data_IF_839613593850
#
_entry.id   IF_839613593850
#
_cell.length_a   1.000
_cell.length_b   1.000
_cell.length_c   1.000
_cell.angle_alpha   90.00
_cell.angle_beta   90.00
_cell.angle_gamma   90.00
#
_symmetry.space_group_name_H-M   'P 1'
#
loop_
_entity.id
_entity.type
_entity.pdbx_description
1 polymer ?
#
# COMPACT_ATOMS: atom_id res chain seq x y z
N UNK A 1 -13.12 -1.33 -7.48
CA UNK A 1 -14.17 -1.92 -8.12
C UNK A 1 -13.75 -3.65 -8.45
N UNK A 2 -12.56 -3.70 -9.04
CA UNK A 2 -11.95 -5.20 -9.52
C UNK A 2 -12.12 -5.59 -8.15
N UNK A 3 -11.63 -6.00 -7.47
CA UNK A 3 -11.44 -6.50 -5.81
C UNK A 3 -13.24 -6.75 -5.52
N UNK A 4 -13.95 -5.77 -5.07
CA UNK A 4 -15.23 -5.97 -4.78
C UNK A 4 -15.94 -6.74 -5.39
N UNK A 5 -16.30 -6.87 -7.20
CA UNK A 5 -16.52 -7.49 -8.26
C UNK A 5 -16.14 -9.04 -7.74
N UNK A 6 -14.87 -9.30 -8.29
CA UNK A 6 -14.44 -10.86 -7.41
C UNK A 6 -14.76 -11.31 -6.45
N UNK A 7 -14.57 -10.40 -4.99
CA UNK A 7 -15.28 -10.86 -3.88
C UNK A 7 -16.59 -11.62 -3.91
N UNK A 8 -17.62 -10.31 -4.77
CA UNK A 8 -18.92 -10.72 -5.07
C UNK A 8 -19.20 -11.96 -5.51
N UNK A 9 -18.22 -12.04 -6.68
CA UNK A 9 -18.67 -13.34 -7.78
C UNK A 9 -18.03 -14.67 -6.72
N UNK A 10 -17.02 -14.42 -5.90
CA UNK A 10 -16.81 -15.53 -5.24
C UNK A 10 -17.56 -16.24 -4.52
N UNK A 11 -18.75 -15.25 -3.82
CA UNK A 11 -19.33 -15.43 -2.55
C UNK A 11 -21.03 -16.02 -3.52
N UNK A 12 -20.95 -15.53 -4.77
CA UNK A 12 -21.93 -16.15 -5.79
C UNK A 12 -22.11 -17.50 -5.91
N UNK A 13 -21.00 -18.21 -6.49
CA UNK A 13 -20.56 -19.33 -7.13
C UNK A 13 -20.61 -19.98 -5.68
N UNK A 14 -20.10 -19.55 -5.26
CA UNK A 14 -19.67 -20.24 -3.58
C UNK A 14 -21.03 -21.13 -2.91
N UNK A 15 -22.14 -20.53 -3.14
CA UNK A 15 -23.31 -20.55 -2.83
C UNK A 15 -24.03 -20.80 -3.88
N UNK A 16 -24.09 -20.82 -4.87
CA UNK A 16 -24.94 -21.05 -5.94
C UNK A 16 -26.50 -20.80 -5.81
N UNK A 17 -27.17 -19.89 -5.17
CA UNK A 17 -27.94 -19.58 -4.73
C UNK A 17 -28.73 -18.25 -5.78
N UNK A 18 -29.43 -18.03 -5.75
CA UNK A 18 -30.48 -16.59 -6.38
C UNK A 18 -30.23 -15.87 -5.50
N UNK A 19 -29.54 -14.58 -5.40
CA UNK A 19 -29.34 -13.14 -4.34
C UNK A 19 -30.98 -13.22 -3.58
N UNK A 20 -32.13 -13.06 -3.77
CA UNK A 20 -33.13 -12.90 -3.31
C UNK A 20 -33.18 -14.21 -1.99
N UNK A 21 -32.54 -15.35 -2.36
CA UNK A 21 -32.51 -16.83 -1.69
C UNK A 21 -31.37 -16.92 -0.67
N UNK A 22 -30.33 -16.02 -0.63
CA UNK A 22 -29.44 -16.15 0.33
C UNK A 22 -29.60 -15.55 1.73
N UNK A 23 -30.01 -16.58 2.98
CA UNK A 23 -29.82 -16.29 4.05
C UNK A 23 -28.91 -15.90 5.17
N UNK A 24 -28.81 -15.48 5.73
CA UNK A 24 -27.76 -15.41 7.51
C UNK A 24 -26.30 -16.82 6.96
N UNK A 25 -26.64 -17.70 7.31
CA UNK A 25 -26.57 -18.99 7.64
C UNK A 25 -25.65 -19.60 6.41
N UNK A 26 -25.99 -18.97 4.86
CA UNK A 26 -25.29 -19.16 3.68
C UNK A 26 -24.13 -18.35 3.76
N UNK A 27 -24.44 -17.21 4.50
CA UNK A 27 -23.29 -16.76 4.05
C UNK A 27 -22.21 -16.66 5.01
N UNK A 28 -22.66 -17.56 6.13
CA UNK A 28 -21.46 -17.80 7.29
C UNK A 28 -21.04 -18.99 7.15
N UNK A 29 -21.53 -20.02 6.07
CA UNK A 29 -21.18 -21.36 5.60
C UNK A 29 -19.99 -20.46 4.36
N UNK A 30 -20.54 -19.99 3.66
CA UNK A 30 -19.51 -19.55 2.74
C UNK A 30 -17.93 -18.97 3.71
N UNK A 31 -17.87 -18.06 4.47
CA UNK A 31 -16.76 -17.29 5.15
C UNK A 31 -16.01 -18.34 5.82
N UNK A 32 -16.50 -19.77 6.15
CA UNK A 32 -16.12 -20.61 7.43
C UNK A 32 -15.19 -21.48 6.24
N UNK A 33 -16.15 -21.94 4.73
CA UNK A 33 -14.99 -22.94 3.84
C UNK A 33 -14.30 -22.30 3.22
N UNK A 34 -14.32 -20.91 2.73
CA UNK A 34 -13.52 -19.78 2.08
C UNK A 34 -12.06 -19.56 3.39
N UNK A 35 -12.43 -19.54 4.42
CA UNK A 35 -11.08 -19.63 5.24
C UNK A 35 -10.50 -20.90 5.25
N UNK A 36 -10.86 -21.92 5.36
CA UNK A 36 -10.80 -23.24 5.55
C UNK A 36 -9.82 -23.31 4.22
N UNK A 37 -10.45 -23.28 3.03
CA UNK A 37 -9.98 -23.72 1.69
C UNK A 37 -8.72 -22.76 0.84
N UNK A 38 -8.61 -21.44 1.44
CA UNK A 38 -7.71 -20.78 1.21
C UNK A 38 -6.81 -20.44 2.20
N UNK A 39 -6.61 -20.99 3.92
CA UNK A 39 -6.36 -20.95 4.93
C UNK A 39 -5.84 -19.12 5.29
N UNK A 40 -7.05 -18.28 5.18
CA UNK A 40 -6.96 -16.99 4.91
C UNK A 40 -7.17 -16.38 6.26
N UNK A 41 -6.17 -15.20 6.50
CA UNK A 41 -6.46 -14.70 8.05
C UNK A 41 -7.51 -14.37 8.50
N UNK A 42 -7.46 -14.28 9.74
CA UNK A 42 -9.43 -13.73 10.13
C UNK A 42 -9.65 -12.07 9.60
N UNK A 43 -8.25 -11.61 9.67
CA UNK A 43 -8.58 -10.05 8.96
C UNK A 43 -8.57 -10.34 7.51
N UNK A 44 -8.69 -11.02 6.72
CA UNK A 44 -9.06 -11.24 5.16
C UNK A 44 -10.51 -11.79 5.35
N UNK A 45 -11.04 -12.30 6.08
CA UNK A 45 -12.29 -12.60 6.39
C UNK A 45 -13.16 -12.03 6.65
N UNK A 46 -12.58 -10.65 7.66
CA UNK A 46 -13.84 -9.51 8.06
C UNK A 46 -13.40 -8.39 6.84
N UNK A 47 -12.51 -8.53 5.57
CA UNK A 47 -12.24 -7.60 4.82
C UNK A 47 -13.65 -8.40 4.01
N UNK A 48 -14.24 -9.27 3.73
CA UNK A 48 -14.72 -10.17 2.91
C UNK A 48 -16.44 -9.68 3.57
N UNK A 49 -16.55 -9.69 4.62
CA UNK A 49 -17.78 -9.82 5.35
C UNK A 49 -18.05 -8.18 5.25
N UNK A 50 -17.19 -7.11 5.33
CA UNK A 50 -17.04 -6.11 4.86
C UNK A 50 -17.61 -5.76 3.44
N UNK A 51 -17.07 -6.22 2.85
CA UNK A 51 -17.43 -6.10 1.07
C UNK A 51 -19.02 -6.41 0.96
N UNK A 52 -19.53 -7.43 1.64
CA UNK A 52 -20.28 -8.39 1.41
C UNK A 52 -21.77 -7.72 1.93
N UNK A 53 -21.50 -6.66 3.48
CA UNK A 53 -22.07 -5.76 4.19
C UNK A 53 -22.36 -4.65 2.99
N UNK A 54 -21.41 -4.08 2.57
CA UNK A 54 -21.68 -3.12 1.77
C UNK A 54 -22.76 -3.46 0.87
N UNK A 55 -22.48 -4.68 -0.15
CA UNK A 55 -23.07 -5.27 -1.23
C UNK A 55 -24.63 -5.30 -1.51
N UNK A 56 -24.92 -5.88 0.27
CA UNK A 56 -26.24 -6.12 0.70
C UNK A 56 -27.17 -5.03 1.05
N UNK A 57 -26.25 -4.35 2.02
CA UNK A 57 -27.06 -3.29 2.35
C UNK A 57 -27.34 -2.31 1.60
N UNK A 58 -26.88 -2.31 0.11
CA UNK A 58 -26.88 -1.42 -0.99
C UNK A 58 -28.42 -2.11 -1.78
N UNK A 59 -28.31 -3.64 -1.87
CA UNK A 59 -29.45 -4.76 -2.41
C UNK A 59 -30.60 -4.57 -1.02
N UNK A 60 -30.46 -4.01 -0.41
CA UNK A 60 -31.87 -3.83 0.77
C UNK A 60 -32.24 -2.15 0.48
N UNK A 61 -31.04 -1.10 0.55
CA UNK A 61 -31.55 0.61 -0.20
C UNK A 61 -31.92 0.57 -0.98
N UNK A 62 -32.21 -0.52 -2.48
CA UNK A 62 -32.57 -0.16 -3.34
C UNK A 62 -33.88 -1.50 -3.73
N UNK A 63 -34.28 -1.91 -2.36
CA UNK A 63 -35.59 -2.77 -2.74
C UNK A 63 -35.27 -4.06 -3.72
N UNK A 64 -34.37 -4.49 -3.54
CA UNK A 64 -34.17 -5.86 -4.39
C UNK A 64 -34.04 -6.94 -3.57
N UNK A 65 -33.87 -6.74 -1.80
CA UNK A 65 -34.07 -7.61 -1.23
C UNK A 65 -34.60 -6.96 0.44
N UNK A 66 -35.76 -7.74 0.67
CA UNK A 66 -36.27 -6.86 2.43
C UNK A 66 -35.11 -6.50 3.05
N UNK A 67 -34.39 -7.92 3.40
CA UNK A 67 -33.22 -7.20 4.49
C UNK A 67 -31.49 -8.26 4.26
N UNK A 68 -30.69 -7.28 4.58
CA UNK A 68 -29.37 -8.00 4.60
C UNK A 68 -29.21 -9.16 5.28
N UNK A 69 -28.96 -10.11 4.51
CA UNK A 69 -28.51 -11.59 5.00
C UNK A 69 -26.83 -11.74 6.16
N UNK A 70 -26.51 -10.05 6.10
CA UNK A 70 -24.97 -10.09 6.33
C UNK A 70 -25.29 -9.58 8.06
N UNK A 71 -26.84 -8.55 7.97
CA UNK A 71 -26.66 -7.71 9.03
C UNK A 71 -26.53 -8.06 10.84
N UNK A 72 -26.70 -9.85 10.40
CA UNK A 72 -26.45 -10.72 11.54
C UNK A 72 -25.23 -10.92 11.86
N UNK A 73 -24.26 -10.43 10.79
CA UNK A 73 -22.97 -11.35 11.16
C UNK A 73 -21.54 -10.24 11.61
N UNK A 74 -21.10 -10.18 12.85
CA UNK A 74 -20.73 -9.14 13.85
C UNK A 74 -18.94 -9.64 12.88
N UNK A 75 -18.33 -8.08 13.27
CA UNK A 75 -16.78 -8.04 12.80
C UNK A 75 -16.25 -9.22 13.68
N UNK A 76 -15.07 -10.20 12.88
CA UNK A 76 -14.35 -10.94 13.46
C UNK A 76 -13.35 -10.18 14.10
N UNK A 77 -13.16 -10.68 15.42
CA UNK A 77 -11.90 -10.39 16.70
C UNK A 77 -10.77 -10.60 15.94
N UNK A 78 -9.78 -9.92 15.68
CA UNK A 78 -8.87 -9.86 15.34
C UNK A 78 -7.78 -8.94 16.33
N UNK A 79 -6.56 -9.84 16.95
CA UNK A 79 -5.83 -9.34 18.06
C UNK A 79 -5.12 -8.25 17.01
N UNK A 80 -4.64 -7.27 17.70
CA UNK A 80 -3.98 -6.05 17.43
C UNK A 80 -2.58 -6.29 17.55
N UNK A 81 -1.66 -6.71 16.25
CA UNK A 81 -0.34 -6.97 16.57
C UNK A 81 0.35 -5.28 16.06
N UNK A 82 1.25 -5.06 16.94
CA UNK A 82 2.16 -4.21 17.01
C UNK A 82 2.78 -4.45 15.42
N UNK A 83 2.55 -3.50 14.37
CA UNK A 83 3.79 -3.73 13.04
C UNK A 83 4.57 -3.05 13.47
N UNK A 84 5.85 -4.01 12.82
CA UNK A 84 7.50 -3.37 13.17
C UNK A 84 7.77 -2.33 11.85
N UNK A 85 8.57 -1.64 12.85
CA UNK A 85 9.19 -0.62 12.14
C UNK A 85 10.81 -1.10 11.66
N UNK A 86 11.69 -0.22 11.12
CA UNK A 86 12.62 -0.04 10.75
C UNK A 86 13.33 0.30 12.11
N UNK A 87 14.96 0.32 12.45
CA UNK A 87 15.52 0.64 13.08
C UNK A 87 16.65 1.64 12.42
N UNK A 88 17.03 2.71 12.71
CA UNK A 88 18.04 3.87 12.12
C UNK A 88 19.22 2.95 11.55
N UNK A 89 20.03 1.40 12.36
CA UNK A 89 21.06 0.84 11.56
C UNK A 89 20.44 0.22 10.61
N UNK A 90 19.19 -0.37 10.70
CA UNK A 90 18.43 -0.96 9.34
C UNK A 90 18.21 -0.05 8.05
N UNK A 91 18.09 1.09 7.95
CA UNK A 91 18.25 2.20 7.60
C UNK A 91 19.34 2.38 6.41
N UNK A 92 20.42 2.50 7.41
CA UNK A 92 21.80 2.72 6.71
C UNK A 92 22.35 1.59 6.74
N UNK A 93 22.26 0.56 7.14
CA UNK A 93 22.83 -1.05 6.07
C UNK A 93 21.89 -0.85 5.23
N UNK A 94 20.27 -0.85 4.47
CA UNK A 94 19.68 -0.55 3.24
C UNK A 94 21.04 0.29 2.40
N UNK A 95 21.30 1.33 3.00
CA UNK A 95 21.82 2.49 1.98
C UNK A 95 23.27 1.98 1.92
N UNK A 96 24.17 1.67 3.13
CA UNK A 96 25.44 0.91 2.82
C UNK A 96 25.44 0.03 1.20
N UNK A 97 24.60 -1.33 1.74
CA UNK A 97 24.11 -1.99 0.84
C UNK A 97 24.03 -2.32 -0.56
N UNK A 98 23.75 -0.20 -1.26
CA UNK A 98 22.77 -0.14 -2.11
C UNK A 98 23.85 0.02 -2.94
N UNK A 99 23.91 -1.14 -3.78
CA UNK A 99 25.41 -0.33 -4.98
C UNK A 99 24.11 0.56 -6.37
N UNK A 100 23.03 -0.06 -6.43
CA UNK A 100 22.10 0.81 -7.57
C UNK A 100 21.32 2.27 -7.32
N UNK A 101 21.78 3.32 -7.82
CA UNK A 101 21.45 4.76 -7.88
C UNK A 101 20.22 4.57 -7.75
N UNK A 102 19.30 4.59 -8.51
CA UNK A 102 18.63 4.37 -8.24
C UNK A 102 17.40 3.70 -7.26
N UNK A 103 17.86 2.80 -6.95
CA UNK A 103 17.03 1.88 -5.74
C UNK A 103 17.79 2.55 -4.36
N UNK A 104 18.60 2.97 -4.74
CA UNK A 104 18.89 3.77 -2.95
C UNK A 104 18.12 5.22 -2.90
N UNK A 105 18.14 5.89 -4.57
CA UNK A 105 17.00 7.19 -4.43
C UNK A 105 15.48 6.70 -4.38
N UNK A 106 15.19 5.69 -4.39
CA UNK A 106 13.96 5.03 -4.34
C UNK A 106 13.71 5.05 -2.57
N UNK A 107 14.45 4.17 -1.88
CA UNK A 107 14.94 3.63 -0.57
C UNK A 107 14.68 5.04 0.22
N UNK A 108 15.60 6.22 -0.17
CA UNK A 108 15.95 7.11 0.60
C UNK A 108 14.56 8.66 0.71
N UNK A 109 13.98 8.06 -0.68
CA UNK A 109 12.64 9.06 -1.23
C UNK A 109 11.68 8.48 -0.17
N UNK A 110 11.16 7.28 0.44
CA UNK A 110 10.06 6.56 1.04
C UNK A 110 10.62 7.01 2.45
N UNK A 111 11.94 6.88 2.39
CA UNK A 111 12.22 6.87 4.17
C UNK A 111 11.92 8.15 4.76
N UNK A 112 12.46 9.58 3.46
CA UNK A 112 12.81 10.48 3.90
C UNK A 112 10.99 10.93 4.03
N UNK A 113 10.25 10.80 3.11
CA UNK A 113 8.89 11.36 2.83
C UNK A 113 8.01 10.77 3.42
N UNK A 114 8.15 9.35 3.37
CA UNK A 114 6.89 8.61 3.90
C UNK A 114 5.52 8.15 3.35
N UNK A 115 5.61 9.15 1.73
CA UNK A 115 4.80 8.98 0.56
C UNK A 115 4.14 7.61 0.30
N UNK A 116 3.33 7.64 -0.16
CA UNK A 116 2.68 5.74 -0.67
C UNK A 116 3.30 5.86 -1.89
N UNK A 117 3.60 4.49 -2.01
CA UNK A 117 4.06 4.01 -3.18
C UNK A 117 3.70 4.01 -4.51
N UNK A 118 1.81 4.74 -4.17
CA UNK A 118 1.55 4.48 -5.33
C UNK A 118 1.41 6.23 -6.00
N UNK A 119 1.80 7.16 -4.90
CA UNK A 119 1.88 8.09 -5.25
C UNK A 119 3.43 8.70 -5.85
N UNK A 120 3.94 8.08 -5.13
CA UNK A 120 5.77 8.02 -5.94
C UNK A 120 6.04 7.89 -7.18
N UNK A 121 5.82 6.44 -7.67
CA UNK A 121 5.52 5.62 -9.17
C UNK A 121 4.51 6.73 -10.11
N UNK A 122 3.84 7.76 -9.85
CA UNK A 122 3.23 8.80 -10.53
C UNK A 122 4.10 10.18 -10.60
N UNK A 123 5.39 10.27 -10.03
CA UNK A 123 5.50 11.40 -10.20
C UNK A 123 6.73 11.33 -11.19
N UNK A 124 6.87 12.88 -12.08
CA UNK A 124 7.91 13.04 -13.41
C UNK A 124 9.23 13.54 -12.59
N UNK A 125 10.05 13.77 -13.15
CA UNK A 125 11.43 14.56 -13.38
C UNK A 125 11.00 15.90 -12.90
N UNK A 126 10.38 16.75 -13.48
CA UNK A 126 9.84 17.78 -13.21
C UNK A 126 9.07 18.16 -11.94
N UNK A 127 8.68 17.18 -11.38
CA UNK A 127 7.68 17.38 -10.29
C UNK A 127 8.54 17.61 -8.70
N UNK A 128 9.71 17.97 -9.01
CA UNK A 128 10.93 17.63 -7.48
C UNK A 128 11.71 19.20 -7.78
N UNK A 129 11.22 19.57 -6.86
CA UNK A 129 11.86 20.57 -6.32
C UNK A 129 13.10 20.86 -5.76
N UNK A 130 14.54 20.44 -6.09
CA UNK A 130 15.35 20.45 -5.69
C UNK A 130 16.05 21.48 -4.70
N UNK A 131 15.52 22.87 -4.63
CA UNK A 131 16.16 24.05 -4.12
C UNK A 131 14.98 24.03 -2.49
N UNK A 132 13.67 23.54 -2.66
CA UNK A 132 13.20 23.52 -1.60
C UNK A 132 12.83 22.54 -0.83
N UNK A 133 13.34 21.52 -1.38
CA UNK A 133 13.49 19.90 -1.16
C UNK A 133 12.09 19.48 -1.20
N UNK A 134 11.40 19.80 -1.69
CA UNK A 134 9.75 18.74 -2.09
C UNK A 134 9.28 18.45 -2.92
N UNK A 135 8.14 18.24 -3.23
CA UNK A 135 7.74 17.44 -4.31
C UNK A 135 5.65 17.51 -3.80
N UNK A 136 4.72 17.71 -4.87
CA UNK A 136 3.63 17.69 -4.53
C UNK A 136 2.73 16.63 -5.31
N UNK A 137 2.51 15.60 -4.23
CA UNK A 137 1.59 14.43 -4.44
C UNK A 137 0.29 13.99 -4.09
N UNK A 138 -0.47 13.29 -5.07
CA UNK A 138 -1.85 13.99 -4.95
C UNK A 138 -2.65 11.95 -4.27
N UNK A 139 -3.41 12.69 -2.88
CA UNK A 139 -3.32 11.84 -2.01
C UNK A 139 -4.64 10.69 -2.51
N UNK A 140 -5.66 10.34 -1.42
CA UNK A 140 -6.64 9.89 -1.57
C UNK A 140 -7.84 10.72 -2.08
N UNK A 141 -9.07 10.84 -2.99
CA UNK A 141 -9.42 12.03 -2.71
C UNK A 141 -9.27 13.20 -4.26
N UNK A 142 -7.95 12.53 -5.12
CA UNK A 142 -7.44 14.36 -5.21
C UNK A 142 -7.18 15.45 -5.28
N UNK A 143 -6.69 14.99 -3.44
CA UNK A 143 -6.26 16.12 -2.34
C UNK A 143 -4.50 15.73 -2.95
N UNK A 144 -4.06 17.23 -2.91
CA UNK A 144 -2.68 17.96 -3.19
C UNK A 144 -2.05 17.63 -1.89
N UNK A 145 -0.97 17.10 -1.51
CA UNK A 145 -0.12 17.69 -1.07
C UNK A 145 1.36 18.08 -0.92
N UNK A 146 2.04 18.72 0.03
CA UNK A 146 3.42 19.37 -0.27
C UNK A 146 4.19 17.94 0.55
N UNK A 147 5.38 17.45 0.31
CA UNK A 147 6.10 15.90 0.26
C UNK A 147 7.56 16.80 0.46
N UNK A 148 8.19 17.04 2.06
CA UNK A 148 9.54 17.50 2.38
C UNK A 148 10.30 16.14 2.29
N UNK A 149 11.88 16.65 1.65
CA UNK A 149 12.62 15.22 1.63
C UNK A 149 14.23 15.85 2.26
N UNK A 150 15.36 14.57 2.48
CA UNK A 150 16.09 15.87 3.38
C UNK A 150 17.66 15.60 2.38
N UNK A 151 18.43 16.46 2.52
CA UNK A 151 19.54 17.14 1.86
C UNK A 151 20.03 15.27 1.38
N UNK A 152 20.28 14.46 2.17
CA UNK A 152 20.86 12.74 1.73
C UNK A 152 19.29 12.46 0.33
N UNK A 153 18.41 12.44 0.75
CA UNK A 153 17.55 11.97 -0.30
C UNK A 153 17.79 12.62 -1.31
N UNK A 154 17.81 14.71 -1.90
CA UNK A 154 18.27 15.43 -2.87
C UNK A 154 19.75 14.74 -3.46
N UNK A 155 20.73 14.52 -2.63
CA UNK A 155 21.79 14.14 -3.17
C UNK A 155 21.88 12.99 -4.07
N UNK A 156 21.11 11.81 -3.02
CA UNK A 156 21.34 10.29 -4.16
C UNK A 156 20.01 10.57 -5.58
N UNK A 157 18.79 11.25 -5.32
CA UNK A 157 17.90 11.51 -6.20
C UNK A 157 19.18 12.25 -7.63
N UNK A 158 19.54 13.32 -7.08
CA UNK A 158 20.36 13.97 -8.10
C UNK A 158 21.24 12.98 -8.87
N UNK A 159 22.37 12.55 -8.03
CA UNK A 159 23.15 11.43 -8.50
C UNK A 159 22.42 10.41 -9.54
N UNK A 160 21.16 9.44 -9.06
CA UNK A 160 20.47 8.64 -9.63
C UNK A 160 20.41 9.26 -11.06
N UNK A 161 19.24 10.28 -11.25
CA UNK A 161 19.37 11.01 -12.34
C UNK A 161 20.25 11.87 -13.53
N UNK A 162 21.56 12.01 -12.43
CA UNK A 162 22.48 12.75 -13.57
C UNK A 162 22.85 11.42 -14.00
N UNK A 163 22.72 10.08 -13.61
CA UNK A 163 22.88 8.89 -14.20
C UNK A 163 22.34 8.01 -15.37
N UNK A 164 21.13 8.51 -15.85
CA UNK A 164 20.32 8.08 -16.53
C UNK A 164 20.52 8.73 -17.81
N UNK A 165 20.15 7.36 -18.79
CA UNK A 165 20.39 7.90 -20.26
C UNK A 165 19.02 7.49 -21.13
N UNK A 166 18.03 8.05 -20.49
CA UNK A 166 17.00 7.73 -21.22
C UNK A 166 15.98 9.15 -20.96
N UNK A 167 14.80 9.28 -21.93
CA UNK A 167 14.07 10.68 -22.05
C UNK A 167 12.79 10.66 -20.97
N UNK A 168 12.68 9.23 -20.96
CA UNK A 168 11.10 8.96 -19.79
C UNK A 168 11.17 9.90 -19.08
N UNK A 169 10.04 10.62 -19.03
CA UNK A 169 9.75 11.70 -17.91
C UNK A 169 9.22 11.49 -16.57
N UNK A 170 8.84 10.03 -15.98
CA UNK A 170 8.96 9.82 -15.12
C UNK A 170 10.10 9.62 -14.02
N UNK A 171 10.03 9.76 -12.57
CA UNK A 171 11.03 9.96 -11.88
C UNK A 171 11.63 8.89 -11.46
N UNK A 172 10.41 7.73 -11.57
CA UNK A 172 11.76 6.17 -11.57
C UNK A 172 10.93 5.57 -12.64
N UNK A 173 12.46 4.72 -13.34
CA UNK A 173 12.21 3.77 -14.81
C UNK A 173 12.83 2.23 -14.01
N UNK A 174 12.73 1.32 -14.99
CA UNK A 174 13.37 -0.26 -15.26
C UNK A 174 15.01 0.59 -15.08
N UNK A 175 15.60 -0.47 -15.07
CA UNK A 175 16.95 0.04 -15.23
C UNK A 175 17.53 -0.45 -16.98
N UNK A 176 16.58 -1.58 -17.60
CA UNK A 176 16.89 -1.97 -18.82
C UNK A 176 15.90 -1.30 -19.90
N UNK A 177 16.49 -1.18 -21.30
CA UNK A 177 15.49 -0.68 -22.18
C UNK A 177 14.20 -1.56 -22.49
N UNK A 178 13.45 -0.97 -22.24
CA UNK A 178 12.73 0.32 -22.77
C UNK A 178 12.85 1.39 -21.68
N UNK A 179 13.35 1.39 -20.69
CA UNK A 179 13.25 2.38 -19.04
C UNK A 179 11.91 2.52 -19.00
N UNK A 180 11.29 1.68 -18.80
CA UNK A 180 9.66 2.04 -18.65
C UNK A 180 9.58 2.65 -17.29
N UNK A 181 8.47 3.46 -16.73
CA UNK A 181 7.78 4.02 -15.41
C UNK A 181 7.72 2.88 -14.38
N UNK A 182 8.77 2.57 -13.86
CA UNK A 182 7.96 1.77 -12.45
C UNK A 182 6.62 1.91 -12.07
N UNK A 183 5.98 0.55 -11.75
CA UNK A 183 4.52 0.18 -11.11
C UNK A 183 4.82 0.05 -10.01
N UNK A 184 3.72 0.04 -9.02
CA UNK A 184 3.76 -0.03 -7.73
C UNK A 184 3.89 -1.51 -7.43
N UNK A 185 3.92 -2.66 -8.30
CA UNK A 185 4.51 -4.24 -8.04
C UNK A 185 5.60 -4.26 -8.43
N UNK A 186 6.29 -3.60 -9.23
CA UNK A 186 7.71 -3.49 -9.34
C UNK A 186 8.49 -2.98 -8.52
N UNK A 187 8.10 -1.46 -7.58
CA UNK A 187 8.95 -1.48 -6.62
C UNK A 187 8.89 -2.15 -5.48
N UNK A 188 8.07 -2.93 -4.97
CA UNK A 188 7.34 -3.83 -3.97
C UNK A 188 8.23 -4.96 -4.77
N UNK A 189 8.23 -5.74 -5.59
CA UNK A 189 8.90 -6.70 -5.68
C UNK A 189 10.66 -6.30 -5.51
N UNK A 190 11.25 -5.49 -6.07
CA UNK A 190 12.35 -5.13 -5.81
C UNK A 190 12.74 -4.75 -4.31
N UNK A 191 11.88 -4.22 -4.20
CA UNK A 191 12.12 -3.87 -2.25
C UNK A 191 12.12 -5.04 -1.28
N UNK A 192 11.58 -6.26 -2.20
CA UNK A 192 11.37 -7.76 -1.65
C UNK A 192 12.71 -8.56 -2.11
N UNK A 193 13.19 -8.38 -3.14
CA UNK A 193 14.59 -8.57 -3.28
C UNK A 193 15.62 -8.07 -2.82
N UNK A 194 15.84 -6.69 -2.30
CA UNK A 194 16.99 -6.13 -1.87
C UNK A 194 16.87 -6.41 -0.78
N UNK A 195 15.59 -6.67 0.03
CA UNK A 195 15.66 -6.86 1.18
C UNK A 195 16.00 -8.42 1.62
N UNK A 196 15.74 -9.35 1.11
CA UNK A 196 16.00 -11.11 1.07
C UNK A 196 17.68 -10.74 0.90
N UNK A 197 18.21 -10.19 0.21
CA UNK A 197 19.84 -9.77 -0.43
C UNK A 197 20.74 -9.46 0.89
N UNK A 198 19.96 -8.59 1.80
CA UNK A 198 20.50 -7.99 3.04
C UNK A 198 20.20 -8.69 4.31
N UNK A 199 19.27 -9.99 4.07
CA UNK A 199 19.09 -10.49 5.52
C UNK A 199 18.28 -9.53 6.02
N UNK A 200 17.56 -8.37 5.59
CA UNK A 200 16.09 -8.06 6.15
C UNK A 200 14.48 -8.21 5.94
N UNK A 201 13.70 -8.80 6.92
CA UNK A 201 12.92 -9.18 6.74
C UNK A 201 11.56 -8.49 6.09
N UNK A 202 10.82 -8.58 5.16
CA UNK A 202 9.77 -7.89 5.10
C UNK A 202 9.94 -6.23 4.48
N UNK A 203 10.96 -6.20 3.83
CA UNK A 203 11.19 -4.57 3.22
C UNK A 203 10.12 -4.52 2.33
N UNK A 204 9.38 -3.43 2.66
CA UNK A 204 8.12 -2.69 1.65
C UNK A 204 7.87 -1.36 1.89
N UNK A 205 7.42 -0.14 0.94
CA UNK A 205 6.67 0.63 1.07
C UNK A 205 6.30 1.23 2.37
N UNK A 206 5.30 0.53 2.83
CA UNK A 206 4.50 0.96 4.09
C UNK A 206 5.35 0.80 5.10
N UNK A 207 6.40 -0.17 5.17
CA UNK A 207 6.79 -0.41 6.41
C UNK A 207 8.00 0.94 6.76
N UNK A 208 8.75 1.74 5.65
CA UNK A 208 9.13 3.55 5.49
C UNK A 208 8.31 3.98 5.93
N UNK A 209 7.22 4.68 5.69
CA UNK A 209 6.12 5.18 5.83
C UNK A 209 5.72 5.26 7.85
N UNK A 210 5.48 3.99 8.06
CA UNK A 210 5.57 3.91 9.40
C UNK A 210 6.60 4.14 10.01
N UNK A 211 7.68 3.74 9.80
CA UNK A 211 9.12 4.11 10.30
C UNK A 211 10.04 5.13 10.56
N UNK A 212 9.10 6.34 9.45
CA UNK A 212 8.68 7.90 9.43
C UNK A 212 7.90 8.41 10.61
N UNK A 213 6.75 7.88 10.36
CA UNK A 213 5.52 8.34 11.50
C UNK A 213 6.06 7.66 13.16
N UNK A 214 7.00 6.93 13.19
CA UNK A 214 7.43 6.73 14.55
C UNK A 214 8.51 7.28 15.08
N UNK A 215 9.59 7.26 14.47
CA UNK A 215 10.77 8.47 14.72
C UNK A 215 10.23 10.07 14.68
N UNK A 216 8.77 10.14 13.81
CA UNK A 216 8.25 11.55 14.54
C UNK A 216 7.85 11.64 15.42
N UNK A 217 7.04 10.86 16.02
CA UNK A 217 6.11 10.85 17.40
C UNK A 217 7.15 10.52 18.49
N UNK A 218 8.52 10.23 18.14
CA UNK A 218 9.59 9.70 19.07
C UNK A 218 10.23 11.14 19.38
N UNK A 219 10.00 11.71 18.53
CA UNK A 219 10.84 13.39 18.34
C UNK A 219 9.75 14.18 18.71
N UNK A 220 8.80 13.96 19.18
CA UNK A 220 7.77 15.02 19.76
C UNK A 220 6.77 15.67 18.83
N UNK A 221 6.47 15.10 17.45
CA UNK A 221 5.77 15.78 16.97
C UNK A 221 4.13 15.21 17.45
N UNK A 222 3.32 15.80 17.24
CA UNK A 222 1.85 15.76 17.12
C UNK A 222 1.22 15.16 16.19
N UNK A 223 0.34 14.24 17.11
CA UNK A 223 -0.24 13.10 15.97
C UNK A 223 -1.38 13.74 14.75
N UNK A 224 -1.33 15.01 15.28
CA UNK A 224 -2.55 15.92 13.99
C UNK A 224 -1.71 16.12 13.02
N UNK A 225 -0.22 16.90 12.98
CA UNK A 225 0.75 16.98 11.94
C UNK A 225 0.66 15.95 11.04
N UNK A 226 0.72 14.04 11.68
CA UNK A 226 1.01 13.47 10.84
C UNK A 226 -0.44 12.76 9.96
N UNK A 227 -1.33 13.42 10.45
CA UNK A 227 -2.31 12.60 9.61
C UNK A 227 -2.89 13.76 8.57
N UNK A 228 -2.02 14.36 8.39
CA UNK A 228 -2.38 15.67 7.13
C UNK A 228 -1.50 15.10 5.62
#
# INVERSE_FOLDING_TARGET
LKYYNATIQSMLDGIGKSIKYIVTDDIRCYLTEYQAKKKSSKVTIDNIRRILSSFFSWLEDEDYILKSPVRRIHKVKTGTNIKETYSDEALELMRDNCTELRDLAMIDMLASTGMRVGEMVLLNREDIDFNERECVVFGKGDKERIVYFDARTKIHLQNYLNSRKDDNPALFVSLQSPYNRMNIGGIEVRLRQLGKRWGLNKVHPHKFRRTLATMAIDKGMPIEQLQQ
#
